data_IF_709711622950
#
_entry.id   IF_709711622950
#
_cell.length_a   1.000
_cell.length_b   1.000
_cell.length_c   1.000
_cell.angle_alpha   90.00
_cell.angle_beta   90.00
_cell.angle_gamma   90.00
#
_symmetry.space_group_name_H-M   'P 1'
#
loop_
_entity.id
_entity.type
_entity.pdbx_description
1 polymer ?
#
# COMPACT_ATOMS: atom_id res chain seq x y z
N UNK A 1 6.97 9.39 12.00
CA UNK A 1 5.66 9.88 11.38
C UNK A 1 5.10 9.48 10.38
N UNK A 2 4.48 8.22 10.71
CA UNK A 2 4.02 7.37 8.91
C UNK A 2 1.91 8.04 9.32
N UNK A 3 1.56 8.04 7.83
CA UNK A 3 0.07 8.13 7.66
C UNK A 3 -0.69 7.36 8.51
N UNK A 4 -0.75 6.20 8.54
CA UNK A 4 -1.29 5.69 9.21
C UNK A 4 -1.51 5.83 11.32
N UNK A 5 -0.09 6.37 11.63
CA UNK A 5 -0.46 6.82 12.99
C UNK A 5 -0.98 8.48 13.30
N UNK A 6 -1.23 9.07 12.06
CA UNK A 6 -2.06 9.75 11.89
C UNK A 6 -3.31 10.03 13.08
N UNK A 7 -4.54 11.05 12.96
CA UNK A 7 -5.41 10.76 14.18
C UNK A 7 -6.83 9.99 13.09
N UNK A 8 -7.44 9.58 14.15
CA UNK A 8 -8.50 8.57 14.14
C UNK A 8 -9.55 9.67 13.57
N UNK A 9 -9.81 10.70 13.90
CA UNK A 9 -10.92 11.73 13.52
C UNK A 9 -10.41 12.77 12.85
N UNK A 10 -11.42 13.30 12.25
CA UNK A 10 -11.43 14.32 11.39
C UNK A 10 -11.87 15.51 11.33
N UNK A 11 -12.47 16.82 11.94
CA UNK A 11 -13.23 17.32 12.48
C UNK A 11 -13.98 17.79 10.78
N UNK A 12 -13.34 17.44 9.71
CA UNK A 12 -14.35 18.13 8.36
C UNK A 12 -13.21 16.65 7.60
N UNK A 13 -14.21 17.16 6.17
CA UNK A 13 -13.56 16.16 5.13
C UNK A 13 -12.69 16.74 4.69
N UNK A 14 -12.45 18.31 4.82
CA UNK A 14 -11.01 19.24 4.09
C UNK A 14 -10.24 18.78 4.97
N UNK A 15 -10.44 18.84 6.36
CA UNK A 15 -8.97 18.44 7.01
C UNK A 15 -8.62 17.51 7.27
N UNK A 16 -9.29 16.06 6.56
CA UNK A 16 -8.91 14.71 6.12
C UNK A 16 -8.34 15.09 4.91
N UNK A 17 -8.58 15.50 4.18
CA UNK A 17 -8.08 15.64 2.28
C UNK A 17 -6.97 16.84 2.53
N UNK A 18 -6.74 17.74 3.24
CA UNK A 18 -5.47 17.94 3.37
C UNK A 18 -4.65 17.36 4.04
N UNK A 19 -4.52 16.57 5.24
CA UNK A 19 -4.09 16.10 5.67
C UNK A 19 -3.29 14.55 4.32
N UNK A 20 -4.39 14.07 3.66
CA UNK A 20 -3.67 13.26 3.04
C UNK A 20 -2.67 13.87 1.62
N UNK A 21 -2.89 14.87 1.16
CA UNK A 21 -2.81 15.71 -0.13
C UNK A 21 -1.50 15.92 0.66
N UNK A 22 -0.93 16.50 1.94
CA UNK A 22 0.32 16.27 2.51
C UNK A 22 1.33 15.40 2.69
N UNK A 23 1.04 13.86 2.74
CA UNK A 23 1.80 12.90 2.33
C UNK A 23 1.53 11.95 1.31
N UNK A 24 0.67 12.75 0.16
CA UNK A 24 0.56 12.09 -0.55
C UNK A 24 1.03 13.48 -2.22
N UNK A 25 2.28 14.05 -2.22
CA UNK A 25 2.48 15.21 -3.00
C UNK A 25 2.50 14.66 -4.32
N UNK A 26 2.95 13.58 -4.57
CA UNK A 26 2.85 13.30 -6.08
C UNK A 26 0.96 12.87 -6.51
N UNK A 27 0.23 12.95 -5.89
CA UNK A 27 -1.03 12.61 -6.64
C UNK A 27 -1.85 13.41 -7.03
N UNK A 28 -3.11 13.62 -7.77
CA UNK A 28 -3.81 14.13 -7.81
C UNK A 28 -4.72 14.58 -6.80
N UNK A 29 -5.29 15.76 -6.61
CA UNK A 29 -6.61 16.11 -5.28
C UNK A 29 -7.35 14.87 -5.56
N UNK A 30 -8.29 14.90 -7.18
CA UNK A 30 -9.46 14.16 -7.35
C UNK A 30 -8.87 13.07 -7.31
N UNK A 31 -7.94 12.19 -7.09
CA UNK A 31 -7.51 10.90 -6.97
C UNK A 31 -7.93 10.50 -4.86
N UNK A 32 -6.77 11.43 -4.71
CA UNK A 32 -7.24 11.57 -3.17
C UNK A 32 -8.49 11.78 -2.65
N UNK A 33 -9.39 12.68 -3.07
CA UNK A 33 -10.59 13.08 -2.88
C UNK A 33 -11.50 11.35 -3.02
N UNK A 34 -11.17 11.05 -4.13
CA UNK A 34 -12.57 9.41 -4.47
C UNK A 34 -11.92 8.61 -3.67
N UNK A 35 -10.40 8.31 -3.13
CA UNK A 35 -9.86 7.43 -2.18
C UNK A 35 -10.20 7.53 -0.88
N UNK A 36 -10.69 8.83 -0.06
CA UNK A 36 -11.08 9.38 1.36
C UNK A 36 -12.71 8.72 1.26
N UNK A 37 -13.24 9.23 -0.26
CA UNK A 37 -15.02 8.98 -0.04
C UNK A 37 -15.04 7.06 -0.23
N UNK A 38 -14.52 6.67 -0.56
CA UNK A 38 -14.08 4.65 -0.37
C UNK A 38 -13.96 4.48 1.21
N UNK A 39 -12.89 5.32 1.42
CA UNK A 39 -12.20 4.61 2.78
C UNK A 39 -12.34 5.31 4.00
N UNK A 40 -13.31 6.24 3.84
CA UNK A 40 -13.84 7.35 5.22
C UNK A 40 -15.34 7.43 5.02
N UNK A 41 -16.15 7.95 6.57
CA UNK A 41 -17.16 8.53 6.61
C UNK A 41 -17.29 8.88 7.47
N UNK A 42 -18.66 10.09 7.24
CA UNK A 42 -18.95 11.15 8.01
C UNK A 42 -19.76 10.28 9.16
N UNK A 43 -19.56 11.11 10.88
CA UNK A 43 -20.08 10.39 11.95
C UNK A 43 -21.42 11.90 12.24
N UNK A 44 -21.92 11.50 12.95
CA UNK A 44 -23.13 12.63 13.05
C UNK A 44 -23.32 13.97 13.81
N UNK A 45 -21.92 14.39 13.80
CA UNK A 45 -21.30 15.48 14.58
C UNK A 45 -21.07 16.40 13.11
N UNK A 46 -20.93 15.61 12.12
CA UNK A 46 -19.89 16.18 11.23
C UNK A 46 -18.50 16.18 10.86
N UNK A 47 -18.33 15.01 12.08
CA UNK A 47 -16.26 14.80 11.67
C UNK A 47 -16.29 13.80 10.99
N UNK A 48 -14.90 13.24 10.57
CA UNK A 48 -14.60 12.02 9.68
C UNK A 48 -13.80 11.46 10.26
N UNK A 49 -14.12 9.58 10.19
CA UNK A 49 -12.76 9.07 10.51
C UNK A 49 -12.66 7.77 8.93
N UNK A 50 -12.04 7.18 9.47
CA UNK A 50 -11.64 5.89 8.12
C UNK A 50 -12.66 4.72 8.63
N UNK A 51 -12.67 3.85 7.67
CA UNK A 51 -13.77 2.93 7.60
C UNK A 51 -12.70 1.29 8.42
N UNK A 52 -11.27 1.66 8.04
CA UNK A 52 -10.49 0.86 8.43
C UNK A 52 -10.41 0.59 9.80
N UNK A 53 -10.40 -0.73 10.25
CA UNK A 53 -9.69 -1.24 11.93
C UNK A 53 -8.26 -0.74 12.03
N UNK A 54 -7.77 -0.12 12.98
CA UNK A 54 -6.52 1.09 13.30
C UNK A 54 -5.36 -0.61 14.16
N UNK A 55 -6.75 -1.68 14.05
CA UNK A 55 -5.69 -2.83 15.52
C UNK A 55 -5.03 -2.77 16.35
N UNK A 56 -5.61 -1.18 17.03
CA UNK A 56 -4.71 -1.31 18.19
C UNK A 56 -4.81 -1.44 19.37
N UNK A 57 -5.69 -2.33 19.25
CA UNK A 57 -5.99 -3.64 20.22
C UNK A 57 -5.30 -4.99 20.08
N UNK A 58 -4.50 -4.84 19.20
CA UNK A 58 -3.58 -6.29 18.26
C UNK A 58 -2.74 -6.48 19.43
N UNK A 59 -2.07 -5.40 20.33
CA UNK A 59 -1.59 -5.85 21.63
C UNK A 59 -1.91 -6.54 22.67
N UNK A 60 -3.37 -6.60 22.70
CA UNK A 60 -4.25 -7.32 23.78
C UNK A 60 -4.45 -8.47 23.72
N UNK A 61 -3.62 -9.33 22.79
CA UNK A 61 -3.99 -11.00 22.68
C UNK A 61 -2.67 -11.33 22.99
N UNK A 62 -1.68 -11.04 23.43
CA UNK A 62 -0.57 -11.85 24.25
C UNK A 62 0.36 -12.38 23.27
N UNK A 63 -0.03 -12.50 21.95
CA UNK A 63 0.48 -13.27 21.28
C UNK A 63 1.50 -12.31 20.38
N UNK A 64 3.03 -12.52 20.35
CA UNK A 64 4.08 -11.63 20.03
C UNK A 64 3.55 -11.54 18.08
N UNK A 65 3.16 -9.70 17.55
CA UNK A 65 3.40 -9.72 16.50
C UNK A 65 4.41 -10.67 15.48
N UNK A 66 3.72 -11.51 14.38
CA UNK A 66 4.25 -12.54 13.47
C UNK A 66 5.70 -11.47 13.36
N UNK A 67 6.83 -11.93 13.47
CA UNK A 67 8.17 -11.91 12.89
C UNK A 67 8.21 -11.72 11.34
N UNK A 68 8.25 -10.62 10.67
CA UNK A 68 8.16 -10.52 9.16
C UNK A 68 9.33 -11.77 8.42
N UNK A 69 10.39 -12.21 9.42
CA UNK A 69 11.38 -12.91 8.97
C UNK A 69 10.50 -14.11 8.62
N UNK A 70 9.81 -14.66 9.93
CA UNK A 70 9.25 -16.03 9.50
C UNK A 70 8.35 -15.73 8.78
N UNK A 71 7.99 -15.03 7.58
CA UNK A 71 7.02 -14.69 6.06
C UNK A 71 7.99 -15.25 5.49
N UNK A 72 9.34 -14.87 5.03
CA UNK A 72 10.07 -15.79 4.43
C UNK A 72 9.91 -17.14 3.94
N UNK A 73 10.03 -18.08 5.12
CA UNK A 73 9.82 -19.23 5.01
C UNK A 73 8.27 -19.58 4.33
N UNK A 74 7.31 -18.58 3.73
CA UNK A 74 6.05 -18.98 3.35
C UNK A 74 6.45 -18.63 2.18
N UNK A 75 7.40 -17.37 1.84
CA UNK A 75 7.21 -17.30 0.24
C UNK A 75 7.79 -18.69 -0.57
N UNK A 76 8.80 -19.46 0.14
CA UNK A 76 9.35 -20.50 -0.42
C UNK A 76 8.09 -21.51 -1.05
N UNK A 77 7.02 -21.47 -0.01
CA UNK A 77 5.54 -22.36 -0.15
C UNK A 77 4.98 -21.95 -1.49
N UNK A 78 5.01 -20.53 -2.11
CA UNK A 78 4.26 -20.52 -2.89
C UNK A 78 4.76 -21.16 -4.64
N UNK A 79 3.44 -21.54 -4.60
CA UNK A 79 3.71 -22.16 -6.02
C UNK A 79 3.48 -22.08 -7.42
N UNK A 80 2.30 -21.10 -7.34
CA UNK A 80 2.15 -20.20 -8.16
C UNK A 80 3.08 -18.79 -9.15
N UNK A 81 2.76 -18.72 -10.36
CA UNK A 81 4.38 -18.03 -10.98
C UNK A 81 3.99 -16.72 -10.40
N UNK A 82 5.08 -15.71 -10.17
CA UNK A 82 4.87 -14.68 -9.52
C UNK A 82 5.05 -13.28 -10.19
N UNK A 83 4.71 -12.44 -10.32
CA UNK A 83 5.44 -11.31 -10.82
C UNK A 83 5.18 -9.67 -9.59
N UNK A 84 6.90 -9.39 -9.27
CA UNK A 84 6.89 -9.02 -8.33
C UNK A 84 7.00 -7.17 -9.27
N UNK A 85 6.32 -6.32 -8.47
CA UNK A 85 6.39 -5.01 -9.23
C UNK A 85 6.95 -3.90 -7.88
N UNK A 86 7.75 -2.87 -8.52
CA UNK A 86 8.45 -2.58 -7.64
C UNK A 86 8.02 -1.17 -7.86
N UNK A 87 7.59 0.07 -7.21
CA UNK A 87 7.72 1.31 -7.45
C UNK A 87 9.17 1.82 -7.46
N UNK A 88 9.40 2.87 -8.92
CA UNK A 88 10.84 3.41 -9.12
C UNK A 88 11.26 4.67 -8.61
N UNK A 89 10.73 4.97 -7.51
CA UNK A 89 10.84 6.84 -6.88
C UNK A 89 11.13 5.88 -5.49
N UNK A 90 10.79 5.12 -4.81
CA UNK A 90 10.37 4.97 -3.27
C UNK A 90 9.66 4.13 -3.49
N UNK A 91 10.13 3.13 -2.35
CA UNK A 91 9.07 1.87 -2.37
C UNK A 91 9.36 1.13 -0.55
N UNK A 92 8.40 0.86 0.06
CA UNK A 92 8.69 0.30 1.60
C UNK A 92 9.53 -1.11 1.23
N UNK A 93 9.65 -1.39 0.09
CA UNK A 93 10.77 -2.67 -0.33
C UNK A 93 11.73 -2.40 -0.75
N UNK A 94 12.93 -2.18 -0.15
CA UNK A 94 14.56 -2.19 -0.82
C UNK A 94 14.95 -2.96 -1.32
N UNK A 95 15.93 -2.65 -1.99
CA UNK A 95 17.32 -3.65 -2.78
C UNK A 95 17.54 -4.93 -2.70
N UNK A 96 17.86 -5.26 -1.16
CA UNK A 96 18.10 -5.93 -0.40
C UNK A 96 16.81 -7.41 -0.11
N UNK A 97 15.31 -6.72 0.12
CA UNK A 97 14.29 -7.69 0.10
C UNK A 97 14.19 -8.30 -1.37
N UNK A 98 14.44 -6.97 -2.41
CA UNK A 98 14.15 -7.40 -3.76
C UNK A 98 15.28 -9.26 -4.26
N UNK A 99 16.61 -8.64 -3.56
CA UNK A 99 17.53 -9.76 -3.72
C UNK A 99 17.41 -10.93 -2.67
N UNK A 100 17.17 -10.87 -1.62
CA UNK A 100 16.33 -11.97 -1.10
C UNK A 100 15.05 -12.69 -1.35
N UNK A 101 13.90 -12.09 -1.94
CA UNK A 101 12.89 -12.24 -2.91
C UNK A 101 13.63 -13.39 -4.26
N UNK A 102 14.27 -12.69 -5.05
CA UNK A 102 14.95 -13.38 -6.19
C UNK A 102 15.78 -14.42 -5.51
N UNK A 103 16.24 -14.73 -4.84
CA UNK A 103 17.28 -15.98 -3.89
C UNK A 103 16.37 -16.95 -4.18
N UNK A 104 15.22 -16.73 -3.53
CA UNK A 104 14.14 -17.92 -2.75
C UNK A 104 13.51 -18.11 -4.14
N UNK A 105 12.84 -16.84 -5.08
CA UNK A 105 12.21 -17.02 -5.90
C UNK A 105 12.68 -16.89 -7.10
N UNK A 106 13.69 -17.96 -7.55
CA UNK A 106 14.33 -16.52 -9.01
C UNK A 106 13.66 -16.92 -10.40
N UNK A 107 12.02 -17.80 -10.60
CA UNK A 107 11.38 -17.55 -11.23
C UNK A 107 10.43 -16.41 -11.08
N UNK A 108 10.80 -15.74 -10.27
CA UNK A 108 9.44 -14.67 -10.48
C UNK A 108 10.11 -13.50 -11.46
N UNK A 109 8.77 -13.09 -12.26
CA UNK A 109 9.21 -11.79 -12.72
C UNK A 109 9.16 -10.45 -12.09
N UNK A 110 10.65 -9.57 -12.17
CA UNK A 110 10.60 -8.59 -11.47
C UNK A 110 10.59 -7.45 -12.39
N UNK A 111 9.75 -6.38 -12.20
CA UNK A 111 9.61 -5.01 -13.13
C UNK A 111 9.60 -3.91 -11.73
N UNK A 112 10.54 -2.97 -12.37
CA UNK A 112 10.32 -1.25 -11.56
C UNK A 112 9.57 -0.91 -12.61
N UNK A 113 8.34 -0.20 -12.26
CA UNK A 113 7.44 1.27 -12.56
C UNK A 113 7.85 2.19 -12.33
N UNK A 114 8.71 2.90 -13.54
CA UNK A 114 8.97 4.40 -12.76
C UNK A 114 8.55 5.29 -12.87
N UNK A 115 9.02 6.03 -12.05
CA UNK A 115 7.86 7.40 -11.60
C UNK A 115 6.92 7.26 -10.41
N UNK A 116 6.62 5.33 -10.67
CA UNK A 116 5.50 5.30 -9.22
C UNK A 116 6.42 5.02 -7.84
N UNK A 117 5.77 5.65 -6.66
CA UNK A 117 5.83 5.25 -5.47
C UNK A 117 5.23 3.67 -5.16
N UNK A 118 5.40 3.65 -3.71
CA UNK A 118 5.24 2.38 -3.03
C UNK A 118 4.05 1.87 -4.12
N UNK A 119 3.09 3.01 -4.07
CA UNK A 119 1.18 2.75 -3.99
C UNK A 119 1.27 3.06 -5.52
N UNK A 120 1.60 1.75 -6.61
CA UNK A 120 1.65 1.55 -7.93
C UNK A 120 0.27 2.08 -8.60
N UNK A 121 -0.71 1.26 -8.24
CA UNK A 121 -1.98 1.55 -8.76
C UNK A 121 -2.11 2.98 -8.37
N UNK A 122 -2.28 3.69 -7.57
CA UNK A 122 -2.43 5.06 -7.09
C UNK A 122 -1.97 6.11 -7.99
N UNK A 123 -0.54 5.98 -8.23
CA UNK A 123 0.44 6.78 -9.12
C UNK A 123 0.24 6.44 -10.49
N UNK A 124 0.03 5.29 -10.65
CA UNK A 124 0.48 5.02 -12.08
C UNK A 124 -0.90 3.85 -12.78
N UNK A 125 -2.14 4.05 -12.64
CA UNK A 125 -3.04 3.23 -12.70
C UNK A 125 -3.28 3.07 -14.67
N UNK A 126 -2.77 3.95 -15.18
CA UNK A 126 -3.18 3.24 -16.26
C UNK A 126 -1.66 2.23 -17.07
N UNK A 127 -0.48 2.72 -16.64
CA UNK A 127 0.21 1.92 -16.79
C UNK A 127 0.51 0.18 -16.20
N UNK A 128 -0.24 0.33 -14.41
CA UNK A 128 -0.62 -0.43 -13.99
C UNK A 128 -1.21 -1.64 -14.85
N UNK A 129 -2.90 -0.85 -15.39
CA UNK A 129 -3.53 -2.00 -16.51
C UNK A 129 -2.83 -2.51 -17.99
N UNK A 130 -1.91 -1.84 -18.50
CA UNK A 130 -1.08 -2.12 -19.11
C UNK A 130 -0.35 -3.61 -19.00
N UNK A 131 0.02 -3.66 -17.94
CA UNK A 131 1.52 -4.89 -17.39
C UNK A 131 -0.05 -5.54 -17.01
N UNK A 132 -1.20 -5.68 -16.01
CA UNK A 132 -1.86 -6.31 -16.03
C UNK A 132 -2.47 -7.69 -17.61
N UNK A 133 -2.89 -6.28 -18.58
CA UNK A 133 -3.19 -7.06 -19.84
C UNK A 133 -2.18 -7.80 -20.30
N UNK A 134 -0.75 -7.73 -20.18
CA UNK A 134 0.61 -8.30 -20.61
C UNK A 134 1.06 -9.13 -19.94
N UNK A 135 0.18 -9.40 -18.24
CA UNK A 135 0.50 -10.58 -17.67
C UNK A 135 -0.78 -11.45 -17.83
N UNK A 136 -1.81 -11.20 -18.07
CA UNK A 136 -3.08 -11.71 -18.27
C UNK A 136 -3.17 -12.61 -20.08
N UNK A 137 -2.38 -11.95 -20.80
CA UNK A 137 -2.19 -12.84 -22.24
C UNK A 137 -0.67 -13.88 -22.40
N UNK A 138 -0.59 -14.08 -21.66
CA UNK A 138 0.98 -15.29 -21.46
C UNK A 138 0.41 -16.26 -20.86
#
# INVERSE_FOLDING_TARGET
>A
ITFVDGPEMFESFKAMLDRTIEFNPGRSESSLRRGILHNAKPLPDGSWTWRYDRMRDWKVGGDAAPSFEDLWGKVDLVQVPITLWQGGKWSVIGDEDVTEWMRRRPDTVHIVVDGAGHSIQGDKPLEMAVLIEALMAR
#
